data_IF_462777580968
#
_entry.id   IF_462777580968
#
_cell.length_a   1.000
_cell.length_b   1.000
_cell.length_c   1.000
_cell.angle_alpha   90.00
_cell.angle_beta   90.00
_cell.angle_gamma   90.00
#
_symmetry.space_group_name_H-M   'P 1'
#
loop_
_entity.id
_entity.type
_entity.pdbx_description
1 polymer ?
#
# COMPACT_ATOMS: atom_id res chain seq x y z
N UNK A 1 3.25 -2.35 12.12
CA UNK A 1 1.68 -2.79 11.28
C UNK A 1 1.93 -2.23 9.79
N UNK A 2 1.25 -3.42 9.13
CA UNK A 2 1.17 -2.71 7.52
C UNK A 2 -0.33 -2.34 7.09
N UNK A 3 0.39 -1.11 6.09
CA UNK A 3 -1.31 -0.61 5.56
C UNK A 3 -2.07 -0.98 5.18
N UNK A 4 -1.24 -2.05 3.77
CA UNK A 4 -2.07 -2.89 2.85
C UNK A 4 -1.73 -4.89 3.26
N UNK A 5 -2.63 -5.07 3.03
CA UNK A 5 -3.23 -6.72 3.33
C UNK A 5 -3.38 -7.33 1.94
N UNK A 6 -3.40 -8.69 2.35
CA UNK A 6 -3.92 -9.41 1.12
C UNK A 6 -5.58 -10.35 1.28
N UNK A 7 -6.32 -10.53 0.45
CA UNK A 7 -7.62 -11.26 0.71
C UNK A 7 -7.68 -11.69 -0.60
N UNK A 8 -8.17 -13.13 -0.54
CA UNK A 8 -8.14 -14.04 -1.22
C UNK A 8 -10.44 -14.08 -1.44
N UNK A 9 -10.49 -14.02 -2.80
CA UNK A 9 -11.60 -13.65 -3.22
C UNK A 9 -11.68 -14.67 -4.50
N UNK A 10 -12.63 -15.69 -4.73
CA UNK A 10 -12.75 -16.27 -5.98
C UNK A 10 -11.86 -17.19 -6.69
N UNK A 11 -10.43 -17.49 -5.62
CA UNK A 11 -9.19 -17.96 -6.35
C UNK A 11 -8.37 -16.85 -6.81
N UNK A 12 -8.57 -15.82 -6.61
CA UNK A 12 -8.34 -15.03 -7.12
C UNK A 12 -7.71 -13.73 -5.81
N UNK A 13 -6.89 -12.44 -5.74
CA UNK A 13 -6.19 -11.91 -4.91
C UNK A 13 -6.22 -10.47 -4.66
N UNK A 14 -6.73 -9.70 -3.75
CA UNK A 14 -6.80 -8.63 -3.89
C UNK A 14 -6.23 -7.87 -2.67
N UNK A 15 -5.59 -6.94 -2.63
CA UNK A 15 -4.60 -5.79 -2.27
C UNK A 15 -5.71 -4.89 -1.58
N UNK A 16 -5.95 -5.18 -0.13
CA UNK A 16 -6.87 -4.33 0.75
C UNK A 16 -6.18 -3.49 1.80
N UNK A 17 -6.62 -1.77 1.31
CA UNK A 17 -6.09 -1.04 2.45
C UNK A 17 -6.98 -0.91 3.64
N UNK A 18 -5.78 -0.93 4.87
CA UNK A 18 -6.46 -1.38 5.83
C UNK A 18 -7.41 -0.22 6.56
N UNK A 19 -6.93 0.67 6.15
CA UNK A 19 -7.69 2.34 6.41
C UNK A 19 -9.10 2.36 5.82
N UNK A 20 -9.42 1.88 4.76
CA UNK A 20 -10.65 1.93 3.99
C UNK A 20 -11.17 0.93 4.29
N UNK A 21 -10.53 -0.05 4.00
CA UNK A 21 -11.16 -1.26 4.37
C UNK A 21 -11.89 -2.11 2.74
N UNK A 22 -10.98 -0.79 1.98
CA UNK A 22 -11.49 -1.43 -0.05
C UNK A 22 -10.11 -1.97 -0.44
N UNK A 23 -10.52 -2.38 -1.49
CA UNK A 23 -9.09 -2.82 -2.66
C UNK A 23 -8.76 -1.43 -2.97
N UNK A 24 -7.15 -1.52 -2.61
CA UNK A 24 -6.34 -0.19 -2.93
C UNK A 24 -6.26 -0.20 -4.47
N UNK A 25 -6.14 1.18 -4.31
CA UNK A 25 -5.70 1.84 -6.22
C UNK A 25 -4.37 2.64 -6.23
N UNK A 26 -3.89 2.09 -7.37
CA UNK A 26 -2.58 2.58 -7.76
C UNK A 26 -2.69 3.62 -9.20
N UNK A 27 -2.29 4.81 -9.18
CA UNK A 27 -3.06 5.96 -10.68
C UNK A 27 -4.37 5.18 -11.28
N UNK A 28 -5.35 4.81 -10.03
CA UNK A 28 -6.85 4.52 -10.94
C UNK A 28 -6.92 3.43 -11.06
N UNK A 29 -5.91 2.57 -10.60
CA UNK A 29 -5.66 0.56 -11.27
C UNK A 29 -6.56 0.12 -9.74
N UNK A 30 -7.74 -0.68 -9.68
CA UNK A 30 -7.81 -1.11 -8.47
C UNK A 30 -7.19 -2.50 -8.78
N UNK A 31 -6.69 -2.84 -7.16
CA UNK A 31 -6.10 -4.01 -6.86
C UNK A 31 -6.20 -5.41 -6.79
N UNK A 32 -7.09 -5.36 -7.82
CA UNK A 32 -8.04 -6.43 -7.24
C UNK A 32 -8.02 -8.18 -8.64
N UNK A 33 -8.16 -9.13 -8.66
CA UNK A 33 -8.37 -10.13 -9.18
C UNK A 33 -7.11 -10.24 -9.79
N UNK A 34 -5.88 -10.14 -9.07
CA UNK A 34 -4.60 -10.85 -9.06
C UNK A 34 -4.73 -12.23 -9.22
N UNK A 35 -3.47 -12.76 -9.26
CA UNK A 35 -2.71 -13.58 -9.21
C UNK A 35 -2.05 -13.90 -7.97
N UNK A 36 -1.83 -14.74 -6.83
CA UNK A 36 -1.14 -14.55 -5.69
C UNK A 36 0.59 -13.94 -5.96
N UNK A 37 1.33 -14.25 -7.06
CA UNK A 37 2.53 -13.48 -7.10
C UNK A 37 2.54 -12.12 -7.54
N UNK A 38 1.06 -11.83 -8.29
CA UNK A 38 1.01 -10.18 -8.86
C UNK A 38 0.48 -9.42 -7.19
N UNK A 39 -0.33 -10.47 -6.69
CA UNK A 39 -0.69 -9.66 -5.36
C UNK A 39 0.43 -9.83 -4.11
N UNK A 40 1.22 -10.53 -4.35
CA UNK A 40 2.08 -10.31 -3.35
C UNK A 40 3.47 -9.25 -3.56
N UNK A 41 3.38 -9.07 -4.68
CA UNK A 41 4.74 -8.07 -5.41
C UNK A 41 3.87 -6.46 -5.12
N UNK A 42 2.34 -6.38 -5.46
CA UNK A 42 1.96 -5.12 -5.19
C UNK A 42 1.90 -4.33 -4.13
N UNK A 43 1.52 -5.91 -2.89
CA UNK A 43 1.47 -5.72 -1.37
C UNK A 43 3.07 -5.42 -1.06
N UNK A 44 3.90 -5.79 -1.50
CA UNK A 44 5.15 -5.32 -1.00
C UNK A 44 5.18 -3.78 -1.52
N UNK A 45 4.88 -3.32 -2.84
CA UNK A 45 5.39 -2.10 -3.09
C UNK A 45 4.49 -0.97 -2.63
N UNK A 46 3.37 -1.54 -2.36
CA UNK A 46 2.23 -0.43 -1.72
C UNK A 46 3.07 -0.28 -0.55
N UNK A 47 2.54 -0.59 0.55
CA UNK A 47 3.44 -1.21 1.80
C UNK A 47 5.05 -0.40 2.45
N UNK A 48 6.02 -0.49 0.75
CA UNK A 48 6.88 0.14 0.91
C UNK A 48 6.66 1.70 0.51
N UNK A 49 5.94 1.62 -0.60
CA UNK A 49 5.54 3.48 -0.83
C UNK A 49 4.98 4.23 0.16
N UNK A 50 4.36 3.18 1.48
CA UNK A 50 3.50 4.28 2.42
C UNK A 50 4.17 4.59 3.65
N UNK A 51 5.49 3.05 3.43
CA UNK A 51 6.59 4.21 4.47
C UNK A 51 7.18 4.87 4.28
N UNK A 52 8.29 5.04 2.77
CA UNK A 52 8.63 6.17 2.42
C UNK A 52 7.88 7.69 2.59
N UNK A 53 6.92 7.64 1.97
CA UNK A 53 5.65 8.86 2.34
C UNK A 53 5.86 8.85 3.40
N UNK A 54 5.63 8.38 4.49
CA UNK A 54 5.50 8.74 6.02
C UNK A 54 7.19 8.79 6.38
N UNK A 55 8.16 8.26 5.80
CA UNK A 55 9.28 8.97 6.54
C UNK A 55 10.02 10.09 5.60
N UNK A 56 9.51 10.44 4.66
CA UNK A 56 9.94 11.74 3.50
C UNK A 56 8.89 12.84 4.73
N UNK A 57 7.73 12.82 4.94
CA UNK A 57 7.18 13.90 5.37
C UNK A 57 7.55 14.34 6.94
N UNK A 58 7.77 13.03 7.84
CA UNK A 58 8.63 13.22 8.89
C UNK A 58 10.01 14.18 8.46
N UNK A 59 11.06 13.82 7.46
CA UNK A 59 11.98 14.43 7.36
C UNK A 59 11.79 15.57 7.17
N UNK A 60 11.06 16.33 6.27
CA UNK A 60 10.48 17.33 6.09
C UNK A 60 10.45 18.17 6.77
N UNK A 61 9.39 17.82 7.63
CA UNK A 61 8.93 18.57 9.21
C UNK A 61 10.55 18.57 10.28
N UNK A 62 11.88 17.34 10.45
CA UNK A 62 12.53 17.99 10.73
C UNK A 62 13.13 19.28 10.03
N UNK A 63 13.67 19.17 8.58
CA UNK A 63 14.06 19.94 8.02
C UNK A 63 13.83 21.58 8.18
N UNK A 64 12.10 21.58 8.43
CA UNK A 64 11.49 22.92 8.50
C UNK A 64 12.18 23.53 10.13
N UNK A 65 12.02 22.26 10.69
CA UNK A 65 12.28 22.66 12.57
C UNK A 65 13.95 23.42 12.66
N UNK A 66 14.60 23.06 11.79
CA UNK A 66 15.97 23.19 11.82
C UNK A 66 16.42 24.58 11.07
N UNK A 67 15.39 25.22 10.54
CA UNK A 67 15.88 26.33 10.08
C UNK A 67 15.38 27.67 10.04
#
# INVERSE_FOLDING_TARGET
>A
MCRYNLRMEDGLWTVVDATTQQPAELNGVRMARMTWREACDMVDILNNLDRISFLSKRYEASARTMA
#
